data_IF_292484125387
#
_entry.id   IF_292484125387
#
_cell.length_a   1.000
_cell.length_b   1.000
_cell.length_c   1.000
_cell.angle_alpha   90.00
_cell.angle_beta   90.00
_cell.angle_gamma   90.00
#
_symmetry.space_group_name_H-M   'P 1'
#
loop_
_entity.id
_entity.type
_entity.pdbx_description
1 polymer ?
#
# COMPACT_ATOMS: atom_id res chain seq x y z
N UNK A 1 16.68 21.51 -7.50
CA UNK A 1 15.36 21.11 -8.14
C UNK A 1 15.41 19.72 -7.62
N UNK A 2 15.35 18.43 -6.71
CA UNK A 2 15.42 17.45 -6.73
C UNK A 2 14.22 17.03 -7.25
N UNK A 3 14.49 16.02 -7.89
CA UNK A 3 12.93 15.34 -8.48
C UNK A 3 12.41 14.23 -7.68
N UNK A 4 11.30 14.50 -7.49
CA UNK A 4 10.13 13.23 -6.74
C UNK A 4 11.07 12.03 -6.70
N UNK A 5 11.12 11.14 -5.87
CA UNK A 5 11.43 9.38 -5.89
C UNK A 5 10.09 9.36 -7.04
N UNK A 6 10.27 8.81 -8.00
CA UNK A 6 9.47 7.35 -8.76
C UNK A 6 9.26 6.55 -8.14
N UNK A 7 7.79 6.13 -6.93
CA UNK A 7 7.82 5.15 -6.10
C UNK A 7 6.87 3.77 -7.24
N UNK A 8 7.37 2.67 -6.67
CA UNK A 8 6.75 1.47 -7.14
C UNK A 8 6.69 0.82 -6.16
N UNK A 9 5.29 -0.11 -6.33
CA UNK A 9 4.92 -0.91 -5.40
C UNK A 9 4.08 -1.79 -6.40
N UNK A 10 4.17 -3.29 -5.67
CA UNK A 10 3.92 -4.29 -6.01
C UNK A 10 2.91 -5.28 -5.06
N UNK A 11 1.65 -5.63 -5.01
CA UNK A 11 1.09 -6.09 -3.95
C UNK A 11 0.40 -7.49 -4.75
N UNK A 12 0.30 -8.37 -3.65
CA UNK A 12 -0.53 -9.66 -3.63
C UNK A 12 -1.85 -9.50 -2.73
N UNK A 13 -2.79 -9.84 -3.01
CA UNK A 13 -3.63 -9.84 -2.16
C UNK A 13 -5.08 -11.15 -2.47
N UNK A 14 -5.38 -12.30 -1.26
CA UNK A 14 -5.95 -13.56 -1.41
C UNK A 14 -6.91 -12.67 -0.38
N UNK A 15 -8.19 -13.15 -0.72
CA UNK A 15 -9.50 -12.93 -0.68
C UNK A 15 -9.94 -14.33 -0.47
N UNK A 16 -10.88 -14.70 0.82
CA UNK A 16 -11.78 -15.75 0.90
C UNK A 16 -13.14 -15.34 1.55
N UNK A 17 -14.12 -15.89 0.94
CA UNK A 17 -15.67 -15.41 0.89
C UNK A 17 -16.28 -16.78 1.11
N UNK A 18 -17.19 -16.75 1.80
CA UNK A 18 -18.11 -17.89 2.46
C UNK A 18 -19.57 -17.66 1.93
N UNK A 19 -20.41 -18.00 1.26
CA UNK A 19 -21.99 -17.77 0.79
C UNK A 19 -22.49 -18.90 1.45
N UNK A 20 -23.62 -19.02 2.73
CA UNK A 20 -24.03 -20.12 3.06
C UNK A 20 -25.23 -19.61 3.49
N UNK A 21 -25.01 -18.58 4.17
CA UNK A 21 -26.75 -18.18 4.45
C UNK A 21 -27.51 -17.24 3.03
N UNK A 22 -28.34 -17.26 2.72
CA UNK A 22 -29.86 -16.47 2.02
C UNK A 22 -30.64 -15.42 2.85
N UNK A 23 -30.75 -14.09 2.56
CA UNK A 23 -31.64 -13.35 3.06
C UNK A 23 -32.52 -12.60 1.95
N UNK A 24 -33.55 -12.24 2.84
CA UNK A 24 -34.58 -11.42 1.96
C UNK A 24 -34.63 -9.88 2.85
N UNK A 25 -34.96 -9.09 2.54
CA UNK A 25 -34.35 -7.39 3.22
C UNK A 25 -32.79 -7.61 3.97
N UNK A 26 -33.71 -8.02 5.75
CA UNK A 26 -32.24 -8.17 6.89
C UNK A 26 -32.86 -9.55 7.49
N UNK A 27 -33.88 -10.28 6.48
CA UNK A 27 -34.37 -11.95 7.27
C UNK A 27 -33.51 -12.66 6.88
N UNK A 28 -33.27 -13.56 7.23
CA UNK A 28 -32.27 -14.89 7.10
C UNK A 28 -33.73 -15.93 6.76
N UNK A 29 -33.76 -16.54 5.28
CA UNK A 29 -34.79 -17.48 4.84
C UNK A 29 -33.69 -18.55 4.85
N UNK A 30 -34.99 -19.10 4.52
CA UNK A 30 -34.21 -20.52 4.57
C UNK A 30 -34.48 -21.52 3.08
N UNK A 31 -33.18 -21.90 2.54
CA UNK A 31 -32.99 -21.99 1.52
C UNK A 31 -33.22 -23.71 1.15
N UNK A 32 -34.48 -24.21 0.23
CA UNK A 32 -34.58 -25.65 0.44
C UNK A 32 -33.32 -26.39 -0.62
N UNK A 33 -32.26 -25.67 -0.67
CA UNK A 33 -31.41 -26.50 -1.23
C UNK A 33 -30.07 -26.81 -0.60
N UNK A 34 -30.26 -25.67 0.86
CA UNK A 34 -29.00 -25.30 1.41
C UNK A 34 -27.54 -24.69 0.67
N UNK A 35 -27.78 -24.25 -0.55
CA UNK A 35 -26.94 -23.59 -1.50
C UNK A 35 -26.01 -22.65 -0.70
N UNK A 36 -24.96 -23.49 -1.07
CA UNK A 36 -22.93 -22.59 -1.12
C UNK A 36 -22.41 -22.47 -1.83
N UNK A 37 -21.75 -21.15 -1.95
CA UNK A 37 -20.56 -20.44 -2.69
C UNK A 37 -19.79 -20.23 -2.19
N UNK A 38 -18.20 -20.64 -2.32
CA UNK A 38 -17.37 -20.28 -2.22
C UNK A 38 -16.33 -19.79 -3.23
N UNK A 39 -16.08 -18.07 -2.99
CA UNK A 39 -15.02 -17.63 -3.75
C UNK A 39 -13.83 -17.32 -3.17
N UNK A 40 -12.77 -17.30 -4.15
CA UNK A 40 -11.39 -17.48 -3.57
C UNK A 40 -10.76 -16.12 -4.78
N UNK A 41 -10.08 -15.24 -4.26
CA UNK A 41 -9.80 -14.30 -5.42
C UNK A 41 -8.58 -13.87 -4.98
N UNK A 42 -7.77 -14.37 -5.79
CA UNK A 42 -6.03 -13.42 -5.90
C UNK A 42 -5.98 -12.95 -6.63
N UNK A 43 -5.25 -11.43 -6.01
CA UNK A 43 -4.99 -10.09 -7.16
C UNK A 43 -3.89 -10.11 -6.99
N UNK A 44 -3.34 -9.41 -8.13
CA UNK A 44 -2.04 -8.82 -8.57
C UNK A 44 -2.08 -7.19 -8.42
N UNK A 45 -2.01 -6.84 -7.33
CA UNK A 45 -1.70 -4.85 -7.65
C UNK A 45 -0.09 -4.09 -7.86
N UNK A 46 -0.33 -3.85 -9.09
CA UNK A 46 0.91 -2.62 -9.44
C UNK A 46 0.32 -1.31 -9.53
N UNK A 47 1.76 -0.41 -8.80
CA UNK A 47 1.42 0.86 -8.43
C UNK A 47 2.36 1.47 -8.84
N UNK A 48 2.78 2.90 -9.42
CA UNK A 48 3.84 3.13 -9.72
C UNK A 48 3.44 4.98 -9.93
N UNK A 49 4.19 5.63 -8.86
CA UNK A 49 4.03 6.77 -8.90
C UNK A 49 4.92 7.90 -10.13
N UNK A 50 4.05 8.55 -10.82
CA UNK A 50 4.74 9.38 -11.69
C UNK A 50 5.28 10.91 -10.87
N UNK A 51 4.76 10.98 -9.93
CA UNK A 51 5.09 12.68 -9.38
C UNK A 51 5.27 11.62 -7.69
N UNK A 52 4.41 12.78 -6.45
CA UNK A 52 4.47 13.12 -5.33
C UNK A 52 2.84 12.48 -5.36
N UNK A 53 2.25 13.95 -6.49
CA UNK A 53 0.85 13.73 -6.75
C UNK A 53 0.33 12.96 -7.59
N UNK A 54 1.05 12.10 -8.22
CA UNK A 54 0.13 10.93 -9.58
C UNK A 54 0.70 10.13 -9.33
N UNK A 55 -0.23 9.29 -9.15
CA UNK A 55 -0.14 7.87 -9.42
C UNK A 55 -0.92 6.88 -10.12
N UNK A 56 -0.83 5.98 -11.06
CA UNK A 56 -1.50 4.81 -11.22
C UNK A 56 -1.21 3.38 -10.93
N UNK A 57 -2.15 2.87 -10.64
CA UNK A 57 -2.56 1.73 -10.04
C UNK A 57 -3.13 0.42 -10.82
N UNK A 58 -2.88 -0.65 -10.94
CA UNK A 58 -3.18 -1.47 -12.24
C UNK A 58 -3.55 -2.94 -10.98
N UNK A 59 -4.78 -3.53 -11.43
CA UNK A 59 -5.27 -4.45 -10.63
C UNK A 59 -5.47 -5.56 -11.34
N UNK A 60 -5.12 -6.62 -11.32
CA UNK A 60 -5.51 -7.97 -12.11
C UNK A 60 -6.37 -8.78 -11.42
N UNK A 61 -7.12 -9.13 -11.15
CA UNK A 61 -7.96 -10.46 -10.76
C UNK A 61 -8.14 -11.90 -11.15
N UNK A 62 -7.80 -12.55 -10.71
CA UNK A 62 -8.19 -14.05 -10.73
C UNK A 62 -8.74 -14.42 -10.11
N UNK A 63 -9.85 -14.88 -10.02
CA UNK A 63 -11.14 -15.96 -9.14
C UNK A 63 -11.71 -17.09 -9.17
N UNK A 64 -11.42 -18.30 -8.39
CA UNK A 64 -12.14 -19.73 -8.20
C UNK A 64 -13.25 -19.53 -7.63
N UNK A 65 -14.00 -20.25 -8.04
CA UNK A 65 -15.62 -19.71 -7.43
C UNK A 65 -15.96 -21.27 -7.61
N UNK A 66 -16.69 -21.73 -6.38
CA UNK A 66 -16.80 -23.19 -6.51
C UNK A 66 -18.15 -23.28 -5.86
N UNK A 67 -19.21 -23.75 -6.82
CA UNK A 67 -20.88 -23.69 -5.66
C UNK A 67 -21.54 -25.12 -6.17
N UNK A 68 -21.75 -25.62 -4.92
CA UNK A 68 -22.26 -27.35 -4.76
C UNK A 68 -24.01 -26.71 -5.06
N UNK A 69 -24.01 -27.12 -5.78
CA UNK A 69 -25.91 -27.49 -6.28
C UNK A 69 -26.33 -28.72 -5.90
N UNK A 70 -27.54 -28.51 -5.63
CA UNK A 70 -28.58 -29.80 -5.53
C UNK A 70 -29.72 -29.54 -6.53
N UNK A 71 -30.02 -30.57 -7.48
CA UNK A 71 -31.51 -30.76 -8.63
C UNK A 71 -32.50 -30.67 -7.95
N UNK A 72 -32.97 -29.73 -7.35
CA UNK A 72 -34.76 -30.12 -6.99
C UNK A 72 -35.77 -31.03 -7.69
N UNK A 73 -35.47 -31.76 -8.95
CA UNK A 73 -36.36 -32.53 -9.27
C UNK A 73 -35.67 -34.46 -9.30
N UNK A 74 -34.37 -34.12 -9.44
CA UNK A 74 -34.23 -35.15 -9.50
C UNK A 74 -32.94 -35.71 -8.23
N UNK A 75 -32.62 -34.63 -6.98
CA UNK A 75 -31.99 -34.94 -5.68
C UNK A 75 -30.49 -34.69 -6.12
N UNK A 76 -29.82 -34.70 -6.99
CA UNK A 76 -28.33 -35.27 -7.04
C UNK A 76 -27.79 -33.92 -7.17
N UNK A 77 -26.74 -34.50 -6.47
CA UNK A 77 -26.07 -33.44 -6.28
C UNK A 77 -24.78 -32.85 -6.85
N UNK A 78 -24.08 -32.14 -7.31
CA UNK A 78 -23.27 -31.41 -8.38
C UNK A 78 -22.05 -30.48 -8.03
N UNK A 79 -21.53 -30.08 -8.31
CA UNK A 79 -20.85 -28.91 -8.01
C UNK A 79 -20.40 -28.17 -9.38
N UNK A 80 -20.55 -26.90 -9.24
CA UNK A 80 -20.15 -25.42 -10.28
C UNK A 80 -19.13 -25.49 -10.34
N UNK A 81 -18.26 -24.99 -10.98
CA UNK A 81 -16.53 -24.22 -10.68
C UNK A 81 -16.10 -23.80 -11.56
N UNK A 82 -16.02 -22.59 -11.22
CA UNK A 82 -15.62 -21.14 -12.48
C UNK A 82 -14.32 -20.61 -12.02
N UNK A 83 -13.21 -20.52 -13.00
CA UNK A 83 -11.60 -19.95 -12.51
C UNK A 83 -11.69 -19.60 -13.99
N UNK A 84 -10.81 -18.13 -13.44
CA UNK A 84 -10.53 -17.21 -14.70
C UNK A 84 -9.90 -15.70 -14.34
N UNK A 85 -9.51 -15.29 -15.19
CA UNK A 85 -8.70 -13.88 -14.99
C UNK A 85 -10.23 -13.35 -15.15
N UNK A 86 -9.74 -12.29 -13.76
CA UNK A 86 -11.71 -11.37 -14.09
C UNK A 86 -11.29 -9.90 -14.39
N UNK A 87 -11.91 -9.15 -14.54
CA UNK A 87 -11.66 -7.59 -14.85
C UNK A 87 -10.40 -6.93 -14.23
N UNK A 88 -9.75 -6.65 -15.24
CA UNK A 88 -8.17 -5.89 -15.34
C UNK A 88 -9.23 -4.37 -14.65
N UNK A 89 -8.26 -3.72 -13.49
CA UNK A 89 -8.64 -2.26 -12.86
C UNK A 89 -7.83 -1.75 -13.12
N UNK A 90 -7.84 -0.36 -13.88
CA UNK A 90 -6.60 0.71 -14.02
C UNK A 90 -7.29 1.81 -13.10
N UNK A 91 -6.51 2.61 -12.31
CA UNK A 91 -6.81 3.48 -11.27
C UNK A 91 -5.79 4.56 -10.74
N UNK A 92 -6.50 5.57 -11.54
CA UNK A 92 -5.11 6.88 -11.12
C UNK A 92 -5.53 7.83 -10.30
N UNK A 93 -4.97 8.30 -9.47
CA UNK A 93 -4.70 9.01 -8.01
C UNK A 93 -3.88 10.19 -8.28
N UNK A 94 -4.52 11.45 -8.38
CA UNK A 94 -4.12 12.71 -8.24
C UNK A 94 -4.53 13.68 -6.88
N UNK A 95 -2.98 13.88 -6.18
CA UNK A 95 -3.44 14.50 -4.82
C UNK A 95 -3.54 15.97 -5.56
N UNK A 96 -4.32 16.61 -4.57
CA UNK A 96 -4.81 18.21 -4.71
C UNK A 96 -4.43 18.92 -3.80
N UNK A 97 -3.94 18.53 -2.47
CA UNK A 97 -3.84 19.52 -1.77
C UNK A 97 -1.76 19.08 -1.28
N UNK A 98 -1.38 20.72 -0.81
CA UNK A 98 0.02 20.47 -0.34
C UNK A 98 0.00 20.53 1.19
N UNK A 99 -0.02 19.33 1.72
CA UNK A 99 0.25 18.93 3.29
C UNK A 99 1.54 20.50 3.87
N UNK A 100 0.73 21.31 4.95
CA UNK A 100 1.57 22.31 5.39
C UNK A 100 2.72 21.63 6.65
N UNK A 101 1.86 20.73 6.99
CA UNK A 101 2.60 19.91 8.56
C UNK A 101 2.53 17.75 7.86
N UNK A 102 3.24 17.44 9.04
CA UNK A 102 2.86 16.05 9.43
C UNK A 102 1.43 15.40 9.52
N UNK A 103 0.61 16.41 10.27
CA UNK A 103 -0.74 16.21 10.40
C UNK A 103 -1.72 16.68 9.52
N UNK A 104 -1.34 17.62 8.34
CA UNK A 104 -2.12 17.88 8.00
C UNK A 104 -2.80 17.31 6.54
N UNK A 105 -4.36 16.92 6.52
CA UNK A 105 -4.43 16.06 5.59
C UNK A 105 -3.86 15.90 4.22
N UNK A 106 -3.92 14.68 3.94
CA UNK A 106 -3.62 14.34 2.38
C UNK A 106 -5.22 14.60 1.26
N UNK A 107 -5.67 14.65 0.00
CA UNK A 107 -6.50 14.01 0.09
C UNK A 107 -6.22 13.98 -1.95
N UNK A 108 -6.62 12.84 -2.08
CA UNK A 108 -6.56 12.34 -3.20
C UNK A 108 -7.77 12.33 -4.25
N UNK A 109 -8.12 12.75 -5.06
CA UNK A 109 -9.26 11.92 -6.46
C UNK A 109 -8.51 10.93 -7.60
N UNK A 110 -9.50 10.52 -7.82
CA UNK A 110 -9.06 9.20 -8.62
C UNK A 110 -9.89 9.06 -9.58
N UNK A 111 -9.48 8.61 -10.68
CA UNK A 111 -10.46 8.22 -12.01
C UNK A 111 -9.61 6.56 -12.22
N UNK A 112 -11.11 5.92 -12.49
CA UNK A 112 -10.13 4.59 -13.11
C UNK A 112 -11.18 3.63 -14.31
N UNK A 113 -10.43 3.02 -14.68
CA UNK A 113 -11.59 2.07 -15.74
C UNK A 113 -11.44 0.45 -15.25
N UNK A 114 -12.33 -0.39 -15.03
CA UNK A 114 -12.50 -1.56 -15.22
C UNK A 114 -12.99 -2.22 -16.49
N UNK A 115 -11.91 -2.62 -17.16
CA UNK A 115 -11.60 -3.18 -18.42
C UNK A 115 -12.43 -4.93 -18.50
N UNK A 116 -12.89 -5.01 -19.52
CA UNK A 116 -14.42 -6.32 -19.86
C UNK A 116 -12.63 -7.46 -20.35
N UNK A 117 -11.56 -7.39 -19.54
CA UNK A 117 -10.62 -8.41 -19.87
C UNK A 117 -10.71 -10.10 -19.13
N UNK A 118 -12.04 -10.19 -18.25
CA UNK A 118 -12.37 -11.78 -17.75
C UNK A 118 -13.65 -12.11 -18.60
N UNK A 119 -13.33 -13.51 -18.14
CA UNK A 119 -14.52 -14.18 -18.92
C UNK A 119 -15.84 -14.38 -18.32
N UNK A 120 -17.11 -14.16 -19.46
CA UNK A 120 -17.94 -13.01 -18.66
C UNK A 120 -19.41 -14.17 -19.31
N UNK A 121 -18.73 -15.22 -19.99
CA UNK A 121 -19.36 -16.66 -20.01
C UNK A 121 -21.00 -16.50 -19.36
N UNK A 122 -22.15 -16.76 -19.28
CA UNK A 122 -23.12 -17.26 -18.07
C UNK A 122 -22.70 -19.31 -17.42
N UNK A 123 -22.86 -19.13 -16.75
CA UNK A 123 -22.88 -20.91 -16.37
C UNK A 123 -23.82 -21.78 -17.27
N UNK A 124 -24.73 -21.94 -18.15
CA UNK A 124 -25.35 -22.88 -18.71
C UNK A 124 -26.33 -22.31 -19.37
N UNK A 125 -26.60 -23.01 -20.42
CA UNK A 125 -27.17 -23.78 -21.37
C UNK A 125 -28.37 -24.19 -21.05
N UNK A 126 -29.39 -24.86 -20.66
CA UNK A 126 -30.53 -25.72 -20.60
C UNK A 126 -31.36 -25.86 -21.90
N UNK A 127 -31.45 -27.36 -22.37
CA UNK A 127 -32.74 -27.27 -23.23
C UNK A 127 -33.75 -26.58 -23.33
N UNK A 128 -34.27 -25.45 -22.33
CA UNK A 128 -35.67 -25.00 -22.06
C UNK A 128 -35.45 -23.26 -21.60
N UNK A 129 -34.01 -23.04 -21.62
CA UNK A 129 -33.61 -21.40 -20.67
C UNK A 129 -32.24 -21.79 -20.51
N UNK A 130 -31.84 -20.08 -20.75
CA UNK A 130 -30.28 -19.65 -20.04
C UNK A 130 -30.49 -19.54 -18.22
N UNK A 131 -29.63 -20.22 -17.89
CA UNK A 131 -29.10 -19.79 -16.35
C UNK A 131 -28.54 -18.47 -16.35
N UNK A 132 -28.62 -17.16 -16.10
CA UNK A 132 -27.66 -16.06 -15.86
C UNK A 132 -27.54 -16.13 -14.56
N UNK A 133 -27.01 -16.63 -13.82
CA UNK A 133 -26.06 -16.56 -12.11
C UNK A 133 -25.14 -15.68 -12.55
N UNK A 134 -25.12 -14.55 -12.55
CA UNK A 134 -24.15 -13.87 -13.01
C UNK A 134 -23.02 -13.71 -11.78
N UNK A 135 -23.24 -14.06 -10.61
CA UNK A 135 -22.44 -13.80 -9.64
C UNK A 135 -21.10 -15.37 -9.45
N UNK A 136 -21.43 -16.23 -10.77
CA UNK A 136 -21.04 -17.26 -10.75
C UNK A 136 -19.69 -16.79 -11.89
N UNK A 137 -19.67 -15.85 -12.87
CA UNK A 137 -18.87 -15.41 -13.30
C UNK A 137 -17.41 -14.64 -13.11
N UNK A 138 -15.98 -15.16 -13.38
CA UNK A 138 -15.40 -14.43 -13.28
C UNK A 138 -15.07 -12.98 -13.22
N UNK A 139 -15.83 -12.33 -14.87
CA UNK A 139 -15.80 -10.90 -15.46
C UNK A 139 -16.95 -10.57 -15.70
N UNK A 140 -16.97 -9.03 -15.84
CA UNK A 140 -18.46 -9.10 -15.74
C UNK A 140 -18.83 -8.75 -17.50
N UNK A 141 -17.92 -8.59 -18.47
CA UNK A 141 -17.73 -8.24 -20.07
C UNK A 141 -18.08 -6.51 -20.16
N UNK A 142 -18.17 -6.25 -18.91
CA UNK A 142 -18.60 -4.28 -19.37
C UNK A 142 -17.68 -3.72 -18.98
N UNK A 143 -17.33 -2.73 -19.33
CA UNK A 143 -16.11 -1.19 -19.15
C UNK A 143 -17.12 -0.34 -18.61
N UNK A 144 -16.42 -0.62 -17.37
CA UNK A 144 -16.84 0.37 -16.26
C UNK A 144 -15.77 1.94 -15.98
N UNK A 145 -16.34 2.84 -15.28
CA UNK A 145 -15.99 4.16 -14.96
C UNK A 145 -15.67 3.99 -13.64
N UNK A 146 -14.32 4.60 -12.86
CA UNK A 146 -14.43 4.24 -11.11
C UNK A 146 -14.43 5.48 -11.40
N UNK A 147 -15.12 6.25 -9.97
CA UNK A 147 -14.31 7.53 -9.35
C UNK A 147 -14.16 7.23 -7.67
N UNK A 148 -12.89 7.47 -7.60
CA UNK A 148 -12.83 7.78 -5.95
C UNK A 148 -12.57 9.27 -5.44
N UNK A 149 -12.03 9.14 -3.93
CA UNK A 149 -11.86 10.26 -3.14
C UNK A 149 -11.16 9.73 -2.03
N UNK A 150 -10.11 10.11 -1.60
CA UNK A 150 -8.98 9.30 -0.68
C UNK A 150 -8.86 10.69 0.27
N UNK A 151 -8.75 9.73 1.33
CA UNK A 151 -8.19 10.95 2.52
C UNK A 151 -7.36 10.13 3.69
N UNK A 152 -5.94 10.97 4.06
CA UNK A 152 -5.29 10.42 4.96
C UNK A 152 -4.84 11.39 6.18
N UNK A 153 -4.63 11.23 7.45
CA UNK A 153 -4.06 12.25 7.65
C UNK A 153 -3.17 10.99 8.84
N UNK A 154 -2.29 11.57 9.17
CA UNK A 154 -1.28 10.97 10.30
C UNK A 154 -1.66 12.35 11.84
N UNK A 155 -1.97 11.56 12.78
CA UNK A 155 -2.47 12.29 13.97
C UNK A 155 -1.14 11.89 15.11
N UNK A 156 -0.17 11.69 15.12
CA UNK A 156 0.99 11.65 16.12
C UNK A 156 1.07 9.54 15.79
N UNK A 157 0.60 8.86 16.78
CA UNK A 157 0.53 7.42 16.78
C UNK A 157 -0.91 6.62 15.51
N UNK A 158 -2.01 7.73 15.55
CA UNK A 158 -2.92 7.50 14.98
C UNK A 158 -3.17 8.11 13.59
N UNK A 159 -3.75 7.04 12.45
CA UNK A 159 -3.09 7.78 11.52
C UNK A 159 -5.32 7.11 11.08
N UNK A 160 -5.55 8.24 10.27
CA UNK A 160 -7.12 8.61 9.81
C UNK A 160 -6.80 7.93 8.14
N UNK A 161 -7.86 7.05 7.64
CA UNK A 161 -8.02 7.07 6.52
C UNK A 161 -9.69 7.25 6.10
N UNK A 162 -9.57 7.28 4.42
CA UNK A 162 -11.18 7.04 4.08
C UNK A 162 -10.93 7.21 3.03
N UNK A 163 -11.85 6.30 2.13
CA UNK A 163 -12.03 5.70 0.38
C UNK A 163 -13.28 6.14 0.42
N UNK A 164 -13.73 6.69 -0.47
CA UNK A 164 -15.17 6.69 -1.36
C UNK A 164 -14.64 6.05 -2.97
N UNK A 165 -15.22 5.35 -3.33
CA UNK A 165 -15.08 5.00 -4.60
C UNK A 165 -16.77 4.71 -4.86
N UNK A 166 -17.20 5.35 -6.68
CA UNK A 166 -18.10 4.56 -6.97
C UNK A 166 -17.58 3.69 -8.60
N UNK A 167 -18.60 2.78 -8.51
CA UNK A 167 -18.69 2.65 -10.10
C UNK A 167 -19.88 2.59 -10.98
N UNK A 168 -19.40 3.37 -11.62
CA UNK A 168 -20.52 3.43 -12.43
C UNK A 168 -20.52 2.69 -13.87
N UNK A 169 -21.72 1.51 -14.45
CA UNK A 169 -21.36 1.09 -14.91
C UNK A 169 -21.79 0.83 -16.33
N UNK A 170 -20.72 0.64 -17.14
CA UNK A 170 -20.81 1.30 -19.13
C UNK A 170 -21.48 0.74 -19.87
N UNK A 171 -22.68 -0.34 -19.36
CA UNK A 171 -23.26 -0.61 -20.11
C UNK A 171 -23.93 -2.27 -19.95
N UNK A 172 -24.76 -2.59 -20.85
CA UNK A 172 -25.22 -4.51 -21.31
C UNK A 172 -23.60 -4.68 -21.71
N UNK A 173 -23.35 -6.24 -21.64
CA UNK A 173 -22.47 -6.84 -21.92
C UNK A 173 -23.03 -7.67 -23.05
N UNK A 174 -21.82 -8.44 -23.85
CA UNK A 174 -22.35 -8.83 -25.17
C UNK A 174 -23.64 -10.17 -24.88
N UNK A 175 -23.94 -10.60 -23.82
CA UNK A 175 -24.98 -11.48 -23.75
C UNK A 175 -26.26 -10.55 -22.74
N UNK A 176 -26.17 -9.03 -22.92
CA UNK A 176 -27.68 -8.75 -22.33
C UNK A 176 -27.11 -8.11 -20.84
N UNK A 177 -26.46 -8.30 -20.39
CA UNK A 177 -26.52 -8.72 -18.83
C UNK A 177 -25.80 -7.15 -18.57
N UNK A 178 -26.31 -6.63 -17.41
CA UNK A 178 -26.09 -5.05 -16.79
C UNK A 178 -25.99 -4.87 -15.64
N UNK A 179 -24.92 -5.06 -15.16
CA UNK A 179 -24.58 -4.68 -13.53
C UNK A 179 -24.95 -3.83 -12.80
N UNK A 180 -25.54 -3.66 -11.93
CA UNK A 180 -25.67 -2.48 -11.18
C UNK A 180 -24.28 -1.67 -10.98
N UNK A 181 -24.53 -0.22 -10.76
CA UNK A 181 -23.66 1.40 -9.74
C UNK A 181 -23.42 0.52 -8.94
N UNK A 182 -22.53 0.82 -8.14
CA UNK A 182 -21.75 0.39 -6.95
C UNK A 182 -21.16 1.80 -5.78
N UNK A 183 -21.46 1.45 -5.32
CA UNK A 183 -21.00 2.68 -3.95
C UNK A 183 -19.96 1.97 -2.85
N UNK A 184 -19.16 2.45 -2.63
CA UNK A 184 -18.35 2.08 -1.66
C UNK A 184 -17.59 2.94 -0.84
N UNK A 185 -17.72 2.67 0.45
CA UNK A 185 -17.35 3.48 1.46
C UNK A 185 -16.11 2.80 2.76
N UNK A 186 -15.07 3.63 2.52
CA UNK A 186 -14.12 2.89 4.05
C UNK A 186 -14.05 4.23 4.89
N UNK A 187 -14.12 3.59 6.06
CA UNK A 187 -13.46 4.83 6.81
C UNK A 187 -12.76 3.76 8.30
N UNK A 188 -11.47 4.45 8.23
CA UNK A 188 -10.55 3.40 8.97
C UNK A 188 -9.36 4.59 10.23
N UNK A 189 -9.28 4.16 11.17
CA UNK A 189 -8.77 4.61 12.06
C UNK A 189 -7.38 2.99 12.50
N UNK A 190 -5.91 3.71 12.28
CA UNK A 190 -5.16 2.93 12.58
C UNK A 190 -4.16 3.20 13.86
N UNK A 191 -3.41 2.48 14.48
CA UNK A 191 -2.92 3.12 15.56
C UNK A 191 -1.54 2.24 15.54
N UNK A 192 -0.71 2.73 15.41
CA UNK A 192 0.79 3.01 15.49
C UNK A 192 1.44 2.19 17.24
N UNK A 193 1.35 0.80 16.79
CA UNK A 193 1.77 0.51 18.22
C UNK A 193 3.23 0.02 18.23
N UNK A 194 4.16 -0.86 17.11
CA UNK A 194 5.89 0.06 16.96
C UNK A 194 6.12 0.17 15.78
N UNK A 195 7.34 0.48 15.74
CA UNK A 195 7.99 0.38 14.17
C UNK A 195 7.50 -0.32 13.08
N UNK A 196 7.02 -1.47 13.60
CA UNK A 196 6.47 -2.73 12.45
C UNK A 196 5.47 -3.27 12.80
N UNK A 197 4.08 -2.67 13.62
CA UNK A 197 3.08 -3.23 13.70
C UNK A 197 2.21 -2.20 14.02
N UNK A 198 1.39 -2.25 13.05
CA UNK A 198 0.06 -1.48 13.02
C UNK A 198 -1.52 -1.88 13.24
N UNK A 199 -2.33 -1.51 14.32
CA UNK A 199 -3.53 -2.00 14.28
C UNK A 199 -4.52 -1.67 13.76
N UNK A 200 -5.63 -1.47 12.98
CA UNK A 200 -6.65 -1.34 12.39
C UNK A 200 -7.93 -1.48 12.89
N UNK A 201 -9.23 -0.68 12.75
CA UNK A 201 -10.60 -0.91 12.88
C UNK A 201 -11.27 -0.33 11.49
N UNK A 202 -11.85 -0.76 10.64
CA UNK A 202 -12.59 -0.05 9.47
C UNK A 202 -13.94 -0.52 9.57
N UNK A 203 -14.85 0.51 9.12
CA UNK A 203 -16.34 0.67 8.31
C UNK A 203 -16.36 0.55 6.95
N UNK A 204 -16.52 -0.36 6.54
CA UNK A 204 -16.26 -0.50 4.93
C UNK A 204 -17.92 -0.76 4.95
N UNK A 205 -18.53 0.16 4.04
CA UNK A 205 -20.03 0.39 3.31
C UNK A 205 -19.98 -0.41 1.70
N UNK A 206 -21.00 -0.94 1.14
CA UNK A 206 -20.75 -1.33 0.30
C UNK A 206 -22.32 -1.47 0.08
N UNK A 207 -23.18 -0.27 -1.14
CA UNK A 207 -24.41 0.02 -1.66
C UNK A 207 -24.30 -0.86 -3.06
N UNK A 208 -25.13 -1.77 -3.77
CA UNK A 208 -25.21 -2.10 -5.09
C UNK A 208 -26.42 -2.01 -5.67
N UNK A 209 -26.92 -1.15 -6.50
CA UNK A 209 -27.89 -0.90 -7.88
C UNK A 209 -27.97 -2.39 -8.02
N UNK A 210 -29.51 -2.50 -8.68
CA UNK A 210 -30.46 -3.61 -9.29
C UNK A 210 -30.14 -3.55 -10.42
N UNK A 211 -29.36 -4.98 -11.10
CA UNK A 211 -28.60 -5.20 -12.06
C UNK A 211 -29.89 -5.18 -13.53
N UNK A 212 -29.06 -4.81 -14.78
CA UNK A 212 -30.72 -5.01 -15.92
C UNK A 212 -30.28 -6.80 -16.87
N UNK A 213 -31.33 -7.48 -17.37
CA UNK A 213 -31.17 -8.62 -17.73
C UNK A 213 -32.39 -8.32 -19.31
N UNK A 214 -31.29 -8.36 -20.49
CA UNK A 214 -31.88 -7.67 -21.98
C UNK A 214 -32.74 -6.27 -21.39
N UNK A 215 -32.22 -5.56 -20.71
CA UNK A 215 -32.82 -4.15 -20.33
C UNK A 215 -33.74 -4.24 -19.15
N UNK A 216 -34.26 -5.74 -19.03
CA UNK A 216 -35.74 -6.00 -17.25
C UNK A 216 -34.66 -5.58 -16.75
N UNK A 217 -35.14 -5.24 -15.21
CA UNK A 217 -34.81 -5.09 -14.15
C UNK A 217 -35.13 -6.53 -13.41
N UNK A 218 -33.54 -7.15 -12.84
CA UNK A 218 -33.52 -8.13 -11.86
C UNK A 218 -33.60 -7.73 -10.74
N UNK A 219 -35.18 -8.27 -9.97
CA UNK A 219 -35.51 -7.54 -8.68
C UNK A 219 -34.54 -8.57 -7.76
N UNK A 220 -33.93 -9.60 -7.69
CA UNK A 220 -33.27 -9.92 -7.11
C UNK A 220 -31.74 -10.32 -6.59
N UNK A 221 -31.41 -8.68 -7.57
CA UNK A 221 -30.00 -7.96 -7.38
C UNK A 221 -29.89 -6.67 -6.38
N UNK A 222 -28.98 -6.20 -6.01
CA UNK A 222 -28.36 -5.32 -5.12
C UNK A 222 -28.99 -5.07 -3.70
N UNK A 223 -28.01 -4.39 -3.50
CA UNK A 223 -27.91 -4.76 -1.55
C UNK A 223 -27.63 -3.10 -0.71
N UNK A 224 -27.50 -3.42 0.67
CA UNK A 224 -26.22 -2.61 1.12
C UNK A 224 -26.29 -3.50 2.39
N UNK A 225 -24.38 -3.28 2.10
CA UNK A 225 -23.70 -4.01 3.31
C UNK A 225 -22.85 -3.02 4.03
N UNK A 226 -22.80 -3.16 5.66
CA UNK A 226 -21.90 -2.70 6.31
C UNK A 226 -21.06 -3.49 6.81
N UNK A 227 -19.68 -3.93 6.78
CA UNK A 227 -18.60 -4.54 7.85
C UNK A 227 -17.32 -3.88 8.73
N UNK A 228 -18.06 -4.32 9.56
CA UNK A 228 -16.82 -4.16 10.94
C UNK A 228 -15.56 -4.84 10.52
N UNK A 229 -14.09 -4.30 10.31
CA UNK A 229 -13.14 -4.92 9.93
C UNK A 229 -12.03 -4.62 10.92
N UNK A 230 -11.72 -5.51 11.39
CA UNK A 230 -10.38 -5.35 12.25
C UNK A 230 -9.37 -5.96 11.39
N UNK A 231 -8.57 -5.34 11.49
CA UNK A 231 -7.02 -5.63 11.24
C UNK A 231 -5.52 -5.21 11.39
N UNK A 232 -4.74 -6.64 10.84
CA UNK A 232 -3.15 -6.15 11.57
C UNK A 232 -2.57 -5.94 10.86
N UNK A 233 -1.51 -4.87 10.55
CA UNK A 233 -0.30 -4.67 9.72
C UNK A 233 0.86 -5.08 10.42
N UNK A 234 1.34 -6.08 9.49
CA UNK A 234 2.94 -6.26 10.06
C UNK A 234 4.02 -5.80 9.07
N UNK A 235 5.17 -5.48 9.36
CA UNK A 235 6.34 -5.00 8.15
C UNK A 235 6.99 -3.96 8.59
N UNK A 236 7.80 -3.71 7.73
CA UNK A 236 8.75 -2.49 7.41
C UNK A 236 8.11 -1.70 6.39
N UNK A 237 9.20 -0.26 6.50
CA UNK A 237 8.35 0.56 5.13
C UNK A 237 8.91 0.08 4.00
N UNK A 238 9.46 -1.06 3.82
CA UNK A 238 9.09 -1.49 2.37
C UNK A 238 8.45 -3.00 1.76
N UNK A 239 8.39 -3.46 2.39
CA UNK A 239 7.45 -5.05 3.02
C UNK A 239 6.23 -4.82 4.14
N UNK A 240 5.01 -5.17 3.43
CA UNK A 240 4.17 -5.64 4.80
C UNK A 240 2.89 -6.33 4.41
N UNK A 241 2.78 -7.27 5.58
CA UNK A 241 1.41 -8.07 5.58
C UNK A 241 0.20 -7.18 5.85
N UNK A 242 -1.01 -7.66 6.04
CA UNK A 242 -2.42 -6.82 6.23
C UNK A 242 -2.84 -7.73 6.24
N UNK A 243 -3.71 -8.42 7.14
CA UNK A 243 -4.60 -9.29 7.69
C UNK A 243 -5.74 -8.32 7.62
N UNK A 244 -7.09 -9.07 7.17
CA UNK A 244 -8.25 -8.48 7.39
C UNK A 244 -9.30 -9.30 7.33
N UNK A 245 -9.89 -8.88 8.42
CA UNK A 245 -11.26 -9.87 8.83
C UNK A 245 -12.11 -9.01 8.42
N UNK A 246 -13.18 -8.96 7.41
CA UNK A 246 -15.01 -8.01 6.99
C UNK A 246 -15.39 -9.26 7.97
N UNK A 247 -16.75 -8.66 8.85
CA UNK A 247 -17.27 -9.10 9.84
C UNK A 247 -18.65 -8.33 8.99
N UNK A 248 -19.84 -8.96 8.57
CA UNK A 248 -21.22 -8.10 8.23
C UNK A 248 -21.90 -7.73 9.73
N UNK A 249 -22.03 -6.73 9.77
CA UNK A 249 -22.88 -6.03 11.32
C UNK A 249 -23.84 -5.68 9.97
N UNK A 250 -24.04 -4.82 9.45
CA UNK A 250 -25.45 -4.85 8.83
C UNK A 250 -25.59 -5.31 7.12
N UNK A 251 -26.61 -6.44 6.93
CA UNK A 251 -26.82 -6.43 5.32
C UNK A 251 -28.45 -6.54 5.42
N UNK A 252 -28.71 -5.67 3.85
CA UNK A 252 -30.12 -5.78 3.38
C UNK A 252 -29.80 -6.04 1.91
N UNK A 253 -30.65 -7.61 1.61
CA UNK A 253 -30.73 -7.25 0.11
C UNK A 253 -32.23 -6.85 -0.29
N UNK A 254 -32.42 -6.69 -1.83
CA UNK A 254 -33.60 -6.75 -2.19
C UNK A 254 -34.84 -7.77 -2.11
N UNK A 255 -34.54 -8.66 -2.20
CA UNK A 255 -35.17 -9.71 -2.28
C UNK A 255 -33.61 -10.91 -2.23
N UNK A 256 -34.96 -12.36 -2.44
CA UNK A 256 -33.35 -14.11 -1.97
C UNK A 256 -32.63 -13.68 -2.71
N UNK A 257 -31.34 -13.64 -2.02
CA UNK A 257 -29.89 -13.73 -2.11
C UNK A 257 -28.79 -14.49 -1.26
N UNK A 258 -27.99 -15.00 -2.11
CA UNK A 258 -26.81 -15.88 -1.24
C UNK A 258 -25.76 -14.64 -0.86
N UNK A 259 -25.76 -14.79 0.29
CA UNK A 259 -24.58 -13.47 0.72
C UNK A 259 -23.50 -13.85 1.66
N UNK A 260 -22.55 -12.90 1.42
CA UNK A 260 -20.95 -13.53 2.36
C UNK A 260 -21.66 -13.40 3.82
N UNK A 261 -21.30 -14.66 4.39
CA UNK A 261 -20.92 -14.84 6.02
C UNK A 261 -19.62 -14.00 6.59
N UNK A 262 -18.78 -14.25 6.18
CA UNK A 262 -17.31 -13.83 6.50
C UNK A 262 -16.79 -13.17 5.27
N UNK A 263 -15.75 -12.65 5.19
CA UNK A 263 -14.78 -12.43 3.98
C UNK A 263 -13.17 -12.04 4.63
N UNK A 264 -12.01 -12.67 4.52
CA UNK A 264 -11.31 -13.15 5.41
C UNK A 264 -10.14 -12.91 3.80
N UNK A 265 -9.27 -11.57 4.15
CA UNK A 265 -8.43 -11.11 2.92
C UNK A 265 -6.58 -10.77 4.09
N UNK A 266 -5.88 -11.48 3.39
CA UNK A 266 -4.78 -11.53 3.52
C UNK A 266 -3.75 -10.69 2.38
N UNK A 267 -3.17 -9.18 2.41
CA UNK A 267 -2.62 -8.51 1.66
C UNK A 267 -0.92 -8.74 1.87
N UNK A 268 -0.11 -9.15 0.88
CA UNK A 268 1.46 -8.58 0.47
C UNK A 268 1.07 -7.66 -0.01
N UNK A 269 2.40 -6.63 0.16
CA UNK A 269 2.86 -5.59 -0.49
C UNK A 269 4.50 -5.09 -0.43
N UNK A 270 4.51 -4.63 -1.53
CA UNK A 270 6.54 -4.80 -1.23
C UNK A 270 6.72 -2.79 -2.21
N UNK A 271 7.28 -1.99 -1.71
CA UNK A 271 7.73 -0.94 -2.13
C UNK A 271 8.90 -0.70 -2.55
N UNK A 272 8.79 -0.52 -3.76
CA UNK A 272 10.65 -0.21 -4.25
C UNK A 272 10.61 1.36 -4.34
N UNK A 273 11.94 1.53 -3.57
CA UNK A 273 12.10 3.12 -3.80
C UNK A 273 10.68 3.55 -3.01
N UNK A 274 10.24 3.53 -1.96
CA UNK A 274 9.11 4.08 -1.40
C UNK A 274 8.95 5.38 -1.47
N UNK A 275 8.08 6.20 -1.88
CA UNK A 275 7.58 7.57 -2.34
C UNK A 275 8.25 8.38 -0.65
N UNK A 276 9.47 9.33 -0.82
CA UNK A 276 9.46 10.09 0.69
C UNK A 276 8.54 11.23 0.01
N UNK A 277 7.27 11.15 1.31
CA UNK A 277 6.78 12.32 1.13
C UNK A 277 7.38 13.69 2.02
N UNK A 278 8.29 14.37 1.28
CA UNK A 278 8.90 15.40 1.58
C UNK A 278 7.59 16.46 1.94
N UNK A 279 7.35 16.76 3.07
CA UNK A 279 6.28 17.74 3.80
C UNK A 279 7.24 19.01 4.02
N UNK A 280 7.48 20.17 3.10
CA UNK A 280 8.06 20.90 3.67
C UNK A 280 8.01 21.96 4.72
N UNK A 281 9.31 21.62 5.86
CA UNK A 281 9.04 22.09 7.35
C UNK A 281 8.73 23.57 7.35
N UNK A 282 8.41 24.66 6.84
CA UNK A 282 8.14 25.88 6.87
C UNK A 282 6.78 26.05 7.12
N UNK A 283 6.51 26.12 8.46
CA UNK A 283 5.81 26.74 9.06
C UNK A 283 6.32 27.20 9.92
N UNK A 284 7.55 28.19 9.83
CA UNK A 284 8.11 29.35 10.14
C UNK A 284 9.05 30.22 9.33
N UNK A 285 8.25 30.88 8.51
CA UNK A 285 8.61 31.82 8.01
C UNK A 285 7.97 33.00 7.20
N UNK A 286 7.18 33.56 8.08
CA UNK A 286 6.34 34.87 7.45
C UNK A 286 7.05 35.86 7.97
N UNK A 287 7.68 36.98 8.09
CA UNK A 287 8.47 37.64 8.12
C UNK A 287 9.77 37.67 8.42
N UNK A 288 10.67 38.20 7.32
CA UNK A 288 11.53 39.07 7.14
C UNK A 288 11.92 38.79 5.65
N UNK A 289 11.75 39.97 4.87
CA UNK A 289 12.37 40.42 3.57
C UNK A 289 13.63 41.21 3.71
N UNK A 290 14.39 41.11 3.28
CA UNK A 290 15.53 41.13 2.97
C UNK A 290 16.65 40.75 2.05
N UNK A 291 16.83 41.14 0.88
CA UNK A 291 17.16 40.57 -0.45
C UNK A 291 19.21 39.97 0.19
N UNK A 292 19.76 39.04 0.37
CA UNK A 292 21.11 38.82 0.22
C UNK A 292 21.56 37.52 -1.00
N UNK A 293 21.77 38.35 -2.15
CA UNK A 293 22.98 37.58 -3.07
C UNK A 293 23.85 37.47 -2.15
N UNK A 294 24.26 35.80 -1.85
CA UNK A 294 25.32 34.84 -1.71
C UNK A 294 25.43 33.65 -2.26
N UNK A 295 26.46 34.16 -3.59
CA UNK A 295 27.04 32.80 -3.80
C UNK A 295 28.59 32.64 -2.72
N UNK A 296 28.30 31.21 -2.03
CA UNK A 296 29.06 30.97 -1.44
C UNK A 296 28.85 29.52 -1.76
N UNK A 297 29.33 28.79 -2.46
CA UNK A 297 29.76 27.21 -2.51
C UNK A 297 29.97 26.46 -1.77
N UNK A 298 29.21 26.53 -0.33
CA UNK A 298 29.62 25.62 0.40
C UNK A 298 30.18 24.32 0.32
N UNK A 299 31.92 23.91 0.17
CA UNK A 299 32.18 22.80 -0.28
C UNK A 299 31.51 21.51 1.26
N UNK A 300 31.14 20.25 1.07
CA UNK A 300 30.41 19.39 1.69
C UNK A 300 32.36 19.16 2.61
N UNK A 301 32.19 18.54 4.13
CA UNK A 301 33.39 18.46 4.40
C UNK A 301 33.61 16.95 3.97
N UNK A 302 33.63 16.25 3.29
CA UNK A 302 33.84 14.79 3.25
C UNK A 302 35.35 14.09 2.48
N UNK A 303 35.99 13.36 3.10
CA UNK A 303 37.17 12.83 2.82
C UNK A 303 37.32 11.49 2.86
N UNK A 304 38.18 10.74 2.00
CA UNK A 304 38.55 9.74 2.57
C UNK A 304 39.75 9.34 2.95
N UNK A 305 39.86 8.54 4.42
CA UNK A 305 41.22 8.67 5.17
C UNK A 305 41.78 7.47 5.13
N UNK A 306 41.63 6.47 5.08
CA UNK A 306 41.62 5.11 5.20
C UNK A 306 42.02 4.43 3.72
N UNK A 307 42.96 3.33 3.40
CA UNK A 307 42.26 1.94 2.40
C UNK A 307 43.55 0.93 2.90
N UNK A 308 42.38 0.12 4.24
CA UNK A 308 42.96 -1.28 4.72
C UNK A 308 43.76 -0.99 5.87
N UNK A 309 44.87 0.34 6.01
CA UNK A 309 45.55 0.18 6.46
C UNK A 309 44.94 0.73 8.22
N UNK A 310 45.45 0.26 9.56
CA UNK A 310 45.30 0.86 10.71
C UNK A 310 45.60 2.37 10.63
N UNK A 311 44.68 3.20 11.15
CA UNK A 311 44.23 4.69 11.58
C UNK A 311 44.05 5.09 13.01
N UNK A 312 44.16 5.91 13.61
CA UNK A 312 42.97 6.71 14.28
C UNK A 312 42.50 7.45 14.29
N UNK A 313 40.65 7.40 14.65
CA UNK A 313 39.76 8.29 14.44
C UNK A 313 40.12 9.95 14.82
N UNK A 314 40.36 10.68 14.13
CA UNK A 314 40.72 12.00 14.76
C UNK A 314 39.12 13.07 14.27
N UNK A 315 38.68 13.36 14.91
CA UNK A 315 37.12 14.40 15.09
C UNK A 315 37.85 15.62 14.29
N UNK A 316 36.72 15.89 13.36
CA UNK A 316 36.65 17.45 13.70
C UNK A 316 36.10 18.14 14.49
N UNK A 317 36.75 19.51 15.11
CA UNK A 317 36.66 20.14 16.27
C UNK A 317 35.29 21.23 15.83
N UNK A 318 34.48 20.89 16.76
CA UNK A 318 33.58 22.00 16.73
C UNK A 318 32.26 21.54 15.80
N UNK A 319 32.59 19.90 14.69
CA UNK A 319 31.50 19.27 14.22
C UNK A 319 30.93 18.34 14.67
N UNK A 320 30.52 17.21 14.00
CA UNK A 320 29.99 15.79 14.57
C UNK A 320 30.42 15.28 13.36
N UNK A 321 31.34 14.38 13.71
CA UNK A 321 32.35 13.25 13.20
C UNK A 321 31.46 12.45 12.74
N UNK A 322 31.23 11.92 11.56
CA UNK A 322 30.27 10.21 11.06
C UNK A 322 32.09 10.03 10.32
N UNK A 323 32.54 8.50 11.03
CA UNK A 323 33.38 7.28 10.35
C UNK A 323 32.49 6.65 9.51
N UNK A 324 32.53 6.65 8.29
CA UNK A 324 31.93 5.41 7.71
C UNK A 324 32.93 4.38 6.77
N UNK A 325 32.94 3.22 7.67
CA UNK A 325 33.39 2.62 7.37
C UNK A 325 32.74 1.41 5.94
N UNK A 326 33.40 1.41 4.82
CA UNK A 326 32.89 0.55 3.62
C UNK A 326 34.08 -0.24 2.89
N UNK A 327 33.62 -1.23 2.11
CA UNK A 327 34.29 -1.42 1.36
C UNK A 327 33.65 -1.41 -0.34
N UNK A 328 35.11 -1.37 -1.61
CA UNK A 328 34.39 -1.14 -2.83
C UNK A 328 33.26 -2.04 -3.39
N UNK A 329 33.38 -3.37 -3.16
CA UNK A 329 32.64 -4.53 -3.56
C UNK A 329 31.19 -4.75 -2.59
N UNK A 330 30.92 -3.25 -2.13
CA UNK A 330 29.72 -3.62 -0.99
C UNK A 330 28.08 -2.92 -1.61
N UNK A 331 27.65 -3.71 -2.21
CA UNK A 331 26.26 -2.86 -2.76
C UNK A 331 25.60 -1.75 -1.89
N UNK A 332 25.25 -2.82 -0.43
CA UNK A 332 24.68 -1.58 0.09
C UNK A 332 25.59 0.11 0.82
N UNK A 333 27.01 -0.48 0.63
CA UNK A 333 27.69 1.29 0.82
C UNK A 333 27.29 2.23 -0.65
N UNK A 334 27.17 1.42 -1.65
CA UNK A 334 26.98 2.45 -2.64
C UNK A 334 25.73 3.00 -2.69
N UNK A 335 24.88 2.73 -1.99
CA UNK A 335 23.30 3.08 -1.49
C UNK A 335 23.20 4.27 -0.56
N UNK A 336 24.49 3.73 0.39
CA UNK A 336 24.36 4.94 1.42
C UNK A 336 25.48 6.47 1.09
N UNK A 337 26.28 5.96 0.24
CA UNK A 337 27.51 6.98 -0.07
C UNK A 337 26.42 8.11 -0.67
N UNK A 338 25.53 8.20 -1.50
CA UNK A 338 25.06 9.49 -1.94
C UNK A 338 24.17 10.75 -0.87
N UNK A 339 23.78 9.39 0.06
CA UNK A 339 22.47 10.32 1.16
C UNK A 339 23.85 10.65 2.28
N UNK A 340 25.10 9.97 2.77
CA UNK A 340 25.83 10.76 3.47
C UNK A 340 26.40 12.08 2.86
N UNK A 341 26.69 11.91 1.48
CA UNK A 341 26.62 13.21 0.80
C UNK A 341 25.80 14.25 0.84
N UNK A 342 24.49 13.86 0.66
CA UNK A 342 23.29 14.88 0.79
C UNK A 342 23.32 15.65 2.19
N UNK A 343 23.70 14.58 3.74
CA UNK A 343 23.53 15.00 4.55
C UNK A 343 24.72 16.32 4.61
N UNK A 344 25.85 16.01 4.26
CA UNK A 344 26.74 17.09 4.67
C UNK A 344 26.73 17.72 3.76
N UNK A 345 26.14 17.95 2.52
CA UNK A 345 25.88 19.41 1.96
C UNK A 345 24.58 19.62 2.78
N UNK A 346 23.29 19.63 3.21
CA UNK A 346 22.75 20.33 3.92
C UNK A 346 23.23 20.68 4.93
N UNK A 347 24.20 20.38 6.01
CA UNK A 347 24.51 20.37 6.99
C UNK A 347 25.96 20.81 7.06
N UNK A 348 26.33 22.14 7.30
CA UNK A 348 27.80 22.87 7.48
C UNK A 348 28.24 22.37 8.82
N UNK A 349 27.70 21.74 9.78
CA UNK A 349 28.22 21.16 10.98
C UNK A 349 28.92 19.46 10.89
N UNK A 350 28.51 19.13 9.99
CA UNK A 350 28.74 17.98 9.26
C UNK A 350 30.55 17.46 9.01
N UNK A 351 30.97 16.32 9.32
CA UNK A 351 32.51 15.98 8.54
C UNK A 351 32.13 14.41 8.75
N UNK A 352 32.62 13.94 7.13
CA UNK A 352 32.53 12.65 7.10
C UNK A 352 33.69 12.49 6.87
N UNK A 353 34.39 11.00 7.17
CA UNK A 353 35.05 10.36 7.03
C UNK A 353 35.18 9.34 6.53
N UNK A 354 35.32 8.66 5.14
CA UNK A 354 35.71 7.88 4.72
C UNK A 354 36.21 6.82 5.16
N UNK A 355 36.54 5.71 5.28
CA UNK A 355 37.42 4.25 5.46
C UNK A 355 37.40 3.40 4.88
N UNK A 356 37.74 3.33 3.73
CA UNK A 356 37.75 1.96 3.07
C UNK A 356 38.52 0.69 3.88
N UNK A 357 37.97 -0.54 4.17
CA UNK A 357 38.46 -1.49 4.54
C UNK A 357 38.76 -2.34 3.80
N UNK A 358 39.07 -2.05 2.89
CA UNK A 358 39.83 -3.17 1.64
C UNK A 358 39.24 -4.31 1.30
N UNK A 359 39.46 -5.64 1.84
CA UNK A 359 39.71 -7.04 1.77
C UNK A 359 39.59 -7.22 3.34
N UNK A 360 38.87 -8.17 3.41
CA UNK A 360 38.53 -9.23 4.43
C UNK A 360 39.24 -9.27 5.47
N UNK A 361 40.51 -9.19 5.30
CA UNK A 361 41.86 -9.41 6.16
C UNK A 361 42.56 -8.60 6.86
N UNK A 362 42.07 -6.97 6.19
CA UNK A 362 42.80 -5.64 6.11
C UNK A 362 43.13 -5.42 8.01
N UNK A 363 44.10 -4.87 8.27
CA UNK A 363 44.17 -4.82 9.77
C UNK A 363 43.26 -3.59 10.34
N UNK A 364 42.87 -2.41 9.16
CA UNK A 364 41.53 -1.96 9.87
C UNK A 364 40.35 -2.60 11.10
N UNK A 365 39.75 -4.10 9.82
CA UNK A 365 38.73 -4.97 10.43
C UNK A 365 39.01 -5.03 12.25
N UNK A 366 40.90 -5.58 11.98
CA UNK A 366 40.93 -6.20 13.16
C UNK A 366 40.82 -4.99 14.49
N UNK A 367 41.23 -4.02 14.34
CA UNK A 367 41.46 -2.73 15.24
C UNK A 367 40.15 -2.11 15.77
N UNK A 368 39.10 -2.31 14.85
CA UNK A 368 38.00 -1.46 15.03
C UNK A 368 36.50 -2.59 15.25
N UNK A 369 36.92 -3.67 15.32
CA UNK A 369 36.03 -5.13 15.44
C UNK A 369 34.87 -4.97 14.23
N UNK A 370 35.05 -4.56 13.04
CA UNK A 370 34.18 -4.45 12.17
C UNK A 370 33.54 -5.56 11.99
N UNK A 371 32.30 -6.23 11.69
CA UNK A 371 31.86 -7.28 11.43
C UNK A 371 30.26 -7.41 10.16
N UNK A 372 30.46 -5.83 9.69
CA UNK A 372 29.25 -5.81 8.61
C UNK A 372 29.95 -4.18 8.21
N UNK A 373 29.96 -4.16 6.66
CA UNK A 373 29.71 -2.77 6.38
C UNK A 373 28.09 -2.83 5.49
N UNK A 374 27.53 -1.27 5.44
CA UNK A 374 28.03 -0.13 6.00
C UNK A 374 28.39 -0.04 7.41
N UNK A 375 29.43 0.59 7.99
CA UNK A 375 28.87 0.73 9.42
C UNK A 375 29.07 2.36 9.67
N UNK A 376 28.39 2.92 10.25
CA UNK A 376 28.82 4.60 10.64
C UNK A 376 29.25 4.51 12.15
N UNK A 377 30.31 5.27 12.29
CA UNK A 377 29.77 5.58 13.77
C UNK A 377 30.10 7.21 14.16
N UNK A 378 29.44 7.83 15.44
CA UNK A 378 28.98 8.98 15.15
C UNK A 378 29.82 9.44 16.27
N UNK A 379 30.25 10.32 15.83
CA UNK A 379 30.84 11.37 17.68
C UNK A 379 30.68 12.94 17.38
N UNK A 380 30.31 13.40 18.85
CA UNK A 380 29.95 14.97 18.85
C UNK A 380 31.02 15.87 18.53
N UNK A 381 30.72 17.24 18.53
CA UNK A 381 31.47 18.41 18.08
C UNK A 381 32.83 18.43 19.13
N UNK A 382 32.49 17.77 20.24
CA UNK A 382 33.76 17.49 21.68
C UNK A 382 34.43 16.30 21.26
N UNK A 383 34.46 15.61 20.24
CA UNK A 383 34.73 14.07 20.44
C UNK A 383 34.69 13.09 21.02
N UNK A 384 33.35 13.10 21.71
CA UNK A 384 32.70 12.10 22.41
C UNK A 384 32.22 10.92 21.11
N UNK A 385 32.52 9.89 21.68
CA UNK A 385 31.32 8.81 20.74
C UNK A 385 30.13 8.57 21.34
N UNK A 386 28.90 8.65 20.33
CA UNK A 386 27.73 9.09 20.49
C UNK A 386 26.67 7.64 19.49
N UNK A 387 27.54 6.82 19.08
CA UNK A 387 27.12 5.23 19.13
C UNK A 387 27.52 4.86 17.20
N UNK A 388 27.14 3.69 17.09
CA UNK A 388 27.10 3.28 15.97
C UNK A 388 26.04 2.69 14.66
N UNK A 389 26.08 2.60 13.99
CA UNK A 389 24.85 2.47 13.01
C UNK A 389 25.30 1.43 11.84
N UNK A 390 24.74 -0.02 12.05
CA UNK A 390 25.43 -0.78 11.26
C UNK A 390 24.30 -0.91 9.87
N UNK A 391 24.37 -1.28 8.86
CA UNK A 391 23.83 -0.91 7.51
C UNK A 391 23.41 0.46 7.04
N UNK A 392 22.13 0.39 6.26
CA UNK A 392 22.16 1.54 5.53
C UNK A 392 20.85 2.76 5.67
N UNK A 393 20.44 3.00 7.17
CA UNK A 393 19.21 3.43 7.97
C UNK A 393 19.99 4.76 7.82
N UNK A 394 19.54 5.52 6.91
CA UNK A 394 20.39 7.05 6.99
C UNK A 394 18.90 8.15 7.90
N UNK A 395 18.16 7.45 8.45
CA UNK A 395 17.06 8.17 9.41
C UNK A 395 18.00 7.62 10.69
N UNK A 396 17.96 6.45 11.48
CA UNK A 396 19.02 6.57 12.25
C UNK A 396 20.24 6.85 12.55
N UNK A 397 20.87 7.05 11.33
CA UNK A 397 22.07 8.30 11.45
C UNK A 397 21.71 9.28 11.27
N UNK A 398 20.80 10.42 10.86
CA UNK A 398 19.90 11.35 11.25
C UNK A 398 19.63 11.74 12.21
N UNK A 399 18.97 10.55 13.19
CA UNK A 399 18.46 11.02 14.40
C UNK A 399 19.50 10.82 15.32
N UNK A 400 20.79 10.14 15.26
CA UNK A 400 21.89 9.95 16.22
C UNK A 400 22.84 11.12 15.90
N UNK A 401 23.09 12.09 14.58
CA UNK A 401 23.73 13.12 14.12
C UNK A 401 22.79 14.33 14.91
N UNK A 402 21.23 14.41 15.24
CA UNK A 402 20.50 15.30 15.45
C UNK A 402 20.70 15.17 17.28
N UNK A 403 21.41 14.42 17.76
CA UNK A 403 21.05 13.81 19.28
C UNK A 403 22.70 14.21 19.52
N UNK A 404 23.98 14.21 18.82
CA UNK A 404 25.02 14.43 18.65
C UNK A 404 25.48 16.12 18.82
N UNK A 405 24.53 16.95 18.18
CA UNK A 405 24.52 18.17 18.29
C UNK A 405 23.89 18.88 19.35
N UNK A 406 22.98 18.31 20.33
CA UNK A 406 22.37 18.51 21.29
C UNK A 406 23.06 18.35 22.24
N UNK A 407 23.94 17.60 22.57
CA UNK A 407 24.90 17.43 23.58
C UNK A 407 26.14 18.05 23.83
#
# INVERSE_FOLDING_TARGET
MNQPSKGFTVGVSIEHEAFRDALSGTSVISSATEERTFFRTMSLGIGYHFSPRLSVNIMAPYKHIVSPKTDLRTGIRFTRNYSGLADIILHNRLQLNTPGSERSPIIWLGLGLKLPTGDSQPDWDWGFGNSHDPVLQPGTGSLDQLFSADYFQVLGKIQLYSRLLYRLSGGENIHGYKFGNEFQYTLATAYQVSNNVQISTQINGLYTAEDYDKSLKVSNTGGRWIYLTPSIKIGSTDFAYQLNAHVPVYRYVNNAQLIADYVFSLRMIYAFNPPYFHVPTNAHRLNQSREYIRNDTFIPDIKTISLGQEITLETVRGKVTLFEFYSDTCLSCEKLEPLLHELARTDPSLAIRKINIGNDNSPIISQYNITTTPEVRVFDPLGRFVGTIAGTDIDLIRLTVANAINK
#
